data_IF_969375542755
#
_entry.id   IF_969375542755
#
_cell.length_a   1.000
_cell.length_b   1.000
_cell.length_c   1.000
_cell.angle_alpha   90.00
_cell.angle_beta   90.00
_cell.angle_gamma   90.00
#
_symmetry.space_group_name_H-M   'P 1'
#
loop_
_entity.id
_entity.type
_entity.pdbx_description
1 polymer ?
#
# COMPACT_ATOMS: atom_id res chain seq x y z
N UNK A 1 -5.20 13.10 51.65
CA UNK A 1 -3.61 12.82 52.62
C UNK A 1 -3.18 13.78 51.73
N UNK A 2 -1.75 13.87 53.08
CA UNK A 2 -1.43 15.26 51.97
C UNK A 2 0.25 15.07 51.31
N UNK A 3 0.59 15.91 49.75
CA UNK A 3 1.45 16.57 49.92
C UNK A 3 1.30 17.95 49.88
N UNK A 4 2.62 18.52 50.38
CA UNK A 4 3.96 18.69 50.47
C UNK A 4 3.44 20.40 49.94
N UNK A 5 4.35 21.59 50.60
CA UNK A 5 4.52 22.68 50.29
C UNK A 5 5.59 22.86 49.61
N UNK A 6 5.67 23.62 48.15
CA UNK A 6 6.58 25.02 48.29
C UNK A 6 5.92 26.45 48.38
N UNK A 7 7.19 27.10 48.68
CA UNK A 7 7.19 29.14 48.83
C UNK A 7 8.14 28.95 48.00
N UNK A 8 7.60 30.05 47.21
CA UNK A 8 8.23 31.72 47.00
C UNK A 8 7.54 32.73 47.78
N UNK A 9 8.24 33.51 47.97
CA UNK A 9 7.77 34.89 48.92
C UNK A 9 8.15 36.21 48.33
N UNK A 10 7.86 36.97 48.14
CA UNK A 10 7.51 38.38 47.78
C UNK A 10 6.77 39.08 48.78
N UNK A 11 6.91 39.89 50.18
CA UNK A 11 6.32 41.32 51.13
C UNK A 11 7.53 41.60 51.57
N UNK A 12 7.39 42.77 52.12
CA UNK A 12 5.96 44.09 51.76
C UNK A 12 6.98 44.63 50.82
N UNK A 13 7.10 46.25 50.56
CA UNK A 13 5.75 47.68 51.37
C UNK A 13 5.55 48.47 50.13
N UNK A 14 4.54 49.58 50.27
CA UNK A 14 3.30 49.33 51.07
C UNK A 14 2.53 50.67 50.79
N UNK A 15 1.06 50.20 51.19
CA UNK A 15 -0.03 50.87 51.35
C UNK A 15 -0.29 52.50 50.52
N UNK A 16 -1.16 52.72 50.05
CA UNK A 16 -2.47 53.44 50.02
C UNK A 16 -3.79 52.61 50.03
N UNK A 17 -4.77 52.82 51.00
CA UNK A 17 -5.69 52.10 50.73
C UNK A 17 -7.07 53.17 49.99
N UNK A 18 -7.48 52.89 48.88
CA UNK A 18 -8.93 53.14 48.29
C UNK A 18 -9.41 52.09 47.18
N UNK A 19 -10.68 51.18 48.12
CA UNK A 19 -11.32 50.76 47.33
C UNK A 19 -11.95 51.62 46.67
N UNK A 20 -12.12 51.76 45.01
CA UNK A 20 -12.95 52.29 43.84
C UNK A 20 -13.25 50.96 43.15
N UNK A 21 -14.71 51.18 42.92
CA UNK A 21 -15.60 49.63 42.65
C UNK A 21 -15.42 49.47 40.98
N UNK A 22 -15.07 48.62 40.31
CA UNK A 22 -14.57 47.57 39.49
C UNK A 22 -14.75 48.26 38.07
N UNK A 23 -15.84 48.78 38.02
CA UNK A 23 -16.41 48.71 36.33
C UNK A 23 -15.48 50.25 35.40
N UNK A 24 -14.86 50.87 35.93
CA UNK A 24 -14.20 52.11 35.81
C UNK A 24 -12.38 51.60 35.26
N UNK A 25 -12.18 50.11 35.57
CA UNK A 25 -10.79 49.95 35.19
C UNK A 25 -10.65 49.81 33.62
N UNK A 26 -11.45 49.16 32.98
CA UNK A 26 -11.60 49.07 31.33
C UNK A 26 -11.02 50.21 30.86
N UNK A 27 -11.76 50.88 31.14
CA UNK A 27 -11.63 52.39 30.47
C UNK A 27 -10.32 52.77 30.47
N UNK A 28 -9.78 52.96 31.75
CA UNK A 28 -8.11 53.77 31.73
C UNK A 28 -6.96 52.36 31.08
N UNK A 29 -7.75 51.33 30.73
CA UNK A 29 -6.58 49.99 30.24
C UNK A 29 -6.83 50.71 28.64
N UNK A 30 -7.75 50.60 28.14
CA UNK A 30 -8.17 51.18 26.66
C UNK A 30 -7.57 52.41 26.31
N UNK A 31 -7.27 53.28 26.64
CA UNK A 31 -7.08 54.38 26.30
C UNK A 31 -5.22 54.46 26.31
N UNK A 32 -4.66 53.93 26.94
CA UNK A 32 -2.94 53.42 26.99
C UNK A 32 -2.50 53.15 25.75
N UNK A 33 -3.55 51.61 25.21
CA UNK A 33 -2.70 51.26 23.80
C UNK A 33 -3.25 52.03 22.89
N UNK A 34 -3.46 53.39 22.55
CA UNK A 34 -3.93 54.11 21.40
C UNK A 34 -2.63 54.98 20.65
N UNK A 35 -1.48 54.66 21.17
CA UNK A 35 -0.77 55.99 20.77
C UNK A 35 1.10 54.75 20.52
N UNK A 36 0.78 53.86 20.07
CA UNK A 36 2.23 52.99 19.85
C UNK A 36 2.20 53.47 18.15
N UNK A 37 3.05 54.72 18.01
CA UNK A 37 3.35 54.98 16.61
C UNK A 37 4.21 54.27 15.66
N UNK A 38 3.98 53.68 14.95
CA UNK A 38 5.08 52.65 14.40
C UNK A 38 6.03 53.14 13.85
N UNK A 39 7.49 53.21 14.62
CA UNK A 39 8.49 53.39 13.95
C UNK A 39 9.09 52.66 12.57
N UNK A 40 8.60 53.54 11.06
CA UNK A 40 8.95 52.92 9.90
C UNK A 40 10.33 53.16 10.31
N UNK A 41 11.19 52.32 10.40
CA UNK A 41 12.54 52.66 9.37
C UNK A 41 12.30 52.91 8.22
N UNK A 42 12.69 54.31 7.50
CA UNK A 42 12.96 54.39 6.15
C UNK A 42 14.38 53.83 5.42
N UNK A 43 14.31 52.21 5.55
CA UNK A 43 15.22 51.88 5.14
C UNK A 43 14.67 51.64 3.47
N UNK A 44 15.92 52.47 2.61
CA UNK A 44 15.97 52.44 1.41
C UNK A 44 15.16 50.86 0.71
N UNK A 45 13.79 50.63 0.73
CA UNK A 45 13.52 49.79 -0.50
C UNK A 45 13.87 50.29 -1.84
N UNK A 46 15.14 49.21 -1.92
CA UNK A 46 15.54 49.41 -3.64
C UNK A 46 14.23 48.59 -4.42
N UNK A 47 13.72 49.85 -4.88
CA UNK A 47 12.65 49.51 -6.01
C UNK A 47 12.88 48.68 -7.43
N UNK A 48 13.37 46.99 -6.46
CA UNK A 48 13.14 46.35 -7.93
C UNK A 48 12.98 46.41 -9.78
N UNK A 49 13.94 47.15 -10.58
CA UNK A 49 13.82 47.47 -11.89
C UNK A 49 12.80 46.58 -12.49
N UNK A 50 12.53 46.82 -13.61
CA UNK A 50 11.20 46.52 -14.34
C UNK A 50 11.35 44.91 -14.86
N UNK A 51 13.16 45.05 -15.37
CA UNK A 51 14.30 44.22 -16.01
C UNK A 51 14.23 43.00 -14.59
N UNK A 52 14.82 43.89 -13.80
CA UNK A 52 15.27 42.17 -12.52
C UNK A 52 13.92 41.66 -12.43
N UNK A 53 12.57 42.21 -11.84
CA UNK A 53 11.24 41.94 -12.25
C UNK A 53 10.94 40.85 -13.25
N UNK A 54 11.14 41.11 -14.30
CA UNK A 54 11.10 40.10 -15.83
C UNK A 54 12.09 38.99 -15.44
N UNK A 55 13.44 38.98 -15.26
CA UNK A 55 14.09 37.74 -15.60
C UNK A 55 14.07 36.94 -14.21
N UNK A 56 13.57 37.57 -12.76
CA UNK A 56 12.90 36.71 -12.04
C UNK A 56 11.97 35.64 -12.23
N UNK A 57 10.88 36.08 -12.79
CA UNK A 57 9.51 35.83 -13.59
C UNK A 57 9.74 34.82 -14.49
N UNK A 58 10.72 34.98 -15.49
CA UNK A 58 11.50 34.33 -16.61
C UNK A 58 11.84 32.97 -16.21
N UNK A 59 12.91 32.92 -15.45
CA UNK A 59 13.71 32.32 -14.10
C UNK A 59 12.62 31.09 -13.22
N UNK A 60 11.32 31.51 -12.81
CA UNK A 60 10.49 31.13 -12.20
C UNK A 60 9.45 30.41 -12.76
N UNK A 61 9.59 29.98 -14.63
CA UNK A 61 8.51 30.07 -14.96
C UNK A 61 9.10 28.82 -15.73
N UNK A 62 10.44 29.09 -16.33
CA UNK A 62 11.49 27.86 -16.96
C UNK A 62 11.47 26.60 -15.78
N UNK A 63 11.78 26.84 -14.63
CA UNK A 63 11.60 26.04 -13.43
C UNK A 63 10.60 25.40 -12.71
N UNK A 64 9.63 26.21 -13.21
CA UNK A 64 8.04 25.37 -12.92
C UNK A 64 7.75 24.60 -13.92
N UNK A 65 8.12 24.55 -15.19
CA UNK A 65 7.72 23.77 -16.26
C UNK A 65 8.74 22.58 -16.44
N UNK A 66 9.96 22.88 -16.41
CA UNK A 66 10.91 21.56 -16.13
C UNK A 66 10.62 21.26 -14.73
N UNK A 67 10.04 21.26 -13.69
CA UNK A 67 9.48 20.22 -12.35
C UNK A 67 8.27 19.63 -12.75
N UNK A 68 6.98 20.59 -13.56
CA UNK A 68 5.90 19.90 -13.67
C UNK A 68 5.71 18.90 -15.18
N UNK A 69 6.19 19.16 -15.88
CA UNK A 69 6.33 18.35 -17.33
C UNK A 69 6.56 16.35 -17.02
N UNK A 70 7.87 16.72 -15.97
CA UNK A 70 7.81 14.87 -15.96
C UNK A 70 6.58 14.09 -15.13
N UNK A 71 5.76 14.87 -14.45
CA UNK A 71 4.56 14.62 -13.90
C UNK A 71 3.55 14.12 -14.70
N UNK A 72 3.65 14.76 -15.94
CA UNK A 72 2.41 14.85 -16.84
C UNK A 72 2.76 13.82 -17.97
N UNK A 73 4.12 13.77 -18.26
CA UNK A 73 4.49 12.41 -18.80
C UNK A 73 4.24 10.96 -18.33
N UNK A 74 3.25 10.30 -18.26
CA UNK A 74 2.43 9.28 -17.79
C UNK A 74 3.39 7.88 -18.40
N UNK A 75 4.34 7.75 -17.45
CA UNK A 75 5.31 6.76 -17.82
C UNK A 75 4.30 4.91 -17.81
N UNK A 76 3.38 4.66 -18.87
CA UNK A 76 2.94 3.28 -19.28
C UNK A 76 4.24 2.18 -19.18
N UNK A 77 3.94 2.06 -17.88
CA UNK A 77 5.21 0.54 -17.83
C UNK A 77 4.23 -0.35 -17.76
N UNK A 78 5.18 -1.44 -18.98
CA UNK A 78 4.47 -2.22 -19.63
C UNK A 78 3.87 -3.07 -18.18
N UNK A 79 2.69 -3.27 -18.63
CA UNK A 79 1.39 -4.24 -17.39
C UNK A 79 1.71 -5.22 -16.82
N UNK A 80 3.04 -6.15 -17.63
CA UNK A 80 3.81 -6.89 -17.09
C UNK A 80 4.72 -6.85 -16.00
N UNK A 81 5.75 -5.51 -16.35
CA UNK A 81 5.98 -5.45 -14.95
C UNK A 81 4.99 -4.42 -13.62
N UNK A 82 3.87 -4.21 -14.06
CA UNK A 82 3.21 -3.69 -12.94
C UNK A 82 2.64 -5.24 -12.02
N UNK A 83 2.10 -6.45 -12.86
CA UNK A 83 2.07 -7.43 -12.78
C UNK A 83 3.23 -8.12 -11.27
N UNK A 84 4.38 -8.26 -12.25
CA UNK A 84 5.42 -9.07 -11.69
C UNK A 84 5.74 -7.77 -9.86
N UNK A 85 5.57 -6.62 -9.94
CA UNK A 85 5.56 -5.79 -8.78
C UNK A 85 4.26 -5.89 -7.78
N UNK A 86 3.15 -6.65 -8.44
CA UNK A 86 1.50 -6.46 -7.62
C UNK A 86 2.23 -7.83 -6.83
N UNK A 87 2.45 -8.80 -7.97
CA UNK A 87 3.10 -10.67 -6.91
C UNK A 87 4.21 -10.14 -6.18
N UNK A 88 5.24 -9.32 -6.11
CA UNK A 88 6.42 -9.03 -5.18
C UNK A 88 5.24 -8.32 -3.82
N UNK A 89 4.62 -7.35 -3.73
CA UNK A 89 3.71 -6.74 -2.78
C UNK A 89 3.08 -8.05 -2.31
N UNK A 90 2.46 -8.52 -3.03
CA UNK A 90 1.49 -10.07 -2.58
C UNK A 90 2.64 -10.66 -1.33
N UNK A 91 3.38 -11.42 -2.24
CA UNK A 91 4.41 -11.92 -1.22
C UNK A 91 5.18 -11.29 -0.36
N UNK A 92 5.10 -10.00 0.04
CA UNK A 92 5.87 -9.21 1.15
C UNK A 92 4.45 -9.39 2.27
N UNK A 93 2.71 -9.21 1.41
CA UNK A 93 2.24 -9.07 2.18
C UNK A 93 1.66 -10.42 3.29
N UNK A 94 2.58 -11.53 2.26
CA UNK A 94 1.97 -12.88 3.01
C UNK A 94 3.19 -12.79 4.25
N UNK A 95 4.30 -12.33 4.20
CA UNK A 95 5.40 -12.74 4.85
C UNK A 95 5.10 -11.46 6.03
N UNK A 96 4.72 -10.35 6.26
CA UNK A 96 4.78 -9.30 7.31
C UNK A 96 3.18 -10.19 8.25
N UNK A 97 2.44 -10.99 7.42
CA UNK A 97 1.31 -11.24 8.06
C UNK A 97 1.64 -12.75 8.92
N UNK A 98 2.94 -13.26 8.55
CA UNK A 98 3.28 -14.63 8.63
C UNK A 98 4.15 -13.96 10.35
N UNK A 99 4.78 -13.08 10.10
CA UNK A 99 5.69 -12.94 11.03
C UNK A 99 4.73 -12.36 12.39
N UNK A 100 3.21 -11.99 12.67
CA UNK A 100 2.74 -11.99 13.80
C UNK A 100 2.17 -13.48 14.01
N UNK A 101 1.77 -14.42 13.29
CA UNK A 101 1.25 -15.58 13.38
C UNK A 101 2.09 -16.93 13.15
N UNK A 102 3.33 -16.52 14.08
CA UNK A 102 4.26 -17.62 14.14
C UNK A 102 4.68 -18.58 13.02
N UNK A 103 5.22 -17.69 12.21
CA UNK A 103 5.63 -17.88 10.77
C UNK A 103 5.02 -19.29 9.76
N UNK A 104 3.57 -18.46 10.12
CA UNK A 104 2.29 -19.84 9.33
C UNK A 104 1.69 -18.61 8.30
N UNK A 105 1.65 -19.02 7.33
CA UNK A 105 0.48 -18.24 6.40
C UNK A 105 -0.86 -18.74 6.70
N UNK A 106 -1.89 -17.35 6.27
CA UNK A 106 -3.28 -17.24 6.36
C UNK A 106 -3.93 -19.08 6.07
N UNK A 107 -3.56 -19.49 5.37
CA UNK A 107 -4.10 -21.19 4.78
C UNK A 107 -3.51 -22.29 5.63
N UNK A 108 -2.47 -21.51 6.94
CA UNK A 108 -1.83 -22.54 7.82
C UNK A 108 -2.42 -21.80 9.27
N UNK A 109 -3.16 -21.08 9.55
CA UNK A 109 -3.71 -20.66 10.89
C UNK A 109 -5.25 -21.03 10.56
N UNK A 110 -6.09 -21.64 11.49
CA UNK A 110 -8.03 -21.66 11.96
C UNK A 110 -8.30 -20.55 12.05
N UNK A 111 -9.69 -19.95 11.28
CA UNK A 111 -10.72 -18.59 11.43
C UNK A 111 -10.78 -18.50 12.62
N UNK A 112 -10.51 -19.57 13.79
CA UNK A 112 -10.78 -19.23 15.32
C UNK A 112 -9.46 -18.27 15.76
N UNK A 113 -8.34 -18.31 15.00
CA UNK A 113 -7.21 -17.46 15.58
C UNK A 113 -6.70 -16.56 14.20
N UNK A 114 -8.33 -16.15 13.57
CA UNK A 114 -7.63 -14.72 12.83
C UNK A 114 -7.29 -15.80 11.00
N UNK A 115 -6.80 -16.87 11.16
CA UNK A 115 -6.81 -17.30 9.78
C UNK A 115 -7.53 -17.79 8.73
N UNK A 116 -7.36 -18.60 8.11
CA UNK A 116 -8.44 -19.31 7.05
C UNK A 116 -7.82 -20.30 6.31
N UNK A 117 -7.66 -21.75 7.29
CA UNK A 117 -7.14 -22.87 7.12
C UNK A 117 -8.53 -23.94 6.71
N UNK A 118 -9.84 -23.15 7.91
CA UNK A 118 -11.12 -24.03 7.21
C UNK A 118 -11.80 -23.75 6.14
N UNK A 119 -11.27 -22.65 5.35
CA UNK A 119 -11.99 -21.50 4.39
C UNK A 119 -11.10 -22.28 2.85
N UNK A 120 -9.91 -22.75 2.97
CA UNK A 120 -8.47 -22.86 2.10
C UNK A 120 -9.18 -24.51 1.29
N UNK A 121 -10.56 -24.50 0.83
CA UNK A 121 -10.76 -25.22 -0.06
C UNK A 121 -10.74 -24.97 -1.91
N UNK A 122 -9.69 -23.95 -2.18
CA UNK A 122 -9.38 -23.95 -3.46
C UNK A 122 -11.19 -23.05 -4.12
N UNK A 123 -12.11 -22.99 -3.12
CA UNK A 123 -13.15 -22.41 -4.04
C UNK A 123 -12.99 -20.89 -3.61
N UNK A 124 -13.05 -20.10 -2.63
CA UNK A 124 -12.28 -18.74 -2.80
C UNK A 124 -11.19 -18.11 -2.08
N UNK A 125 -10.47 -17.96 -3.64
CA UNK A 125 -9.01 -17.07 -3.63
C UNK A 125 -8.85 -15.85 -2.85
N UNK A 126 -10.64 -15.20 -3.04
CA UNK A 126 -10.28 -13.71 -2.05
C UNK A 126 -10.37 -13.85 -0.87
N UNK A 127 -11.07 -14.91 0.01
CA UNK A 127 -11.24 -14.87 1.37
C UNK A 127 -9.24 -15.11 1.60
N UNK A 128 -8.26 -15.73 1.54
CA UNK A 128 -6.79 -15.95 1.27
C UNK A 128 -6.25 -14.72 1.41
N UNK A 129 -6.18 -13.45 1.06
CA UNK A 129 -6.02 -12.13 0.16
C UNK A 129 -6.77 -10.99 1.38
N UNK A 130 -8.36 -11.48 1.59
CA UNK A 130 -8.95 -10.56 2.66
C UNK A 130 -8.34 -10.23 3.40
N UNK A 131 -8.12 -11.38 4.71
CA UNK A 131 -7.46 -11.93 6.02
C UNK A 131 -6.41 -10.97 5.74
N UNK A 132 -5.45 -10.42 5.06
CA UNK A 132 -4.15 -9.75 4.95
C UNK A 132 -4.30 -8.40 4.35
N UNK A 133 -5.93 -8.02 4.16
CA UNK A 133 -5.96 -6.37 3.43
C UNK A 133 -5.46 -5.66 4.51
N UNK A 134 -5.10 -5.09 5.28
CA UNK A 134 -4.13 -4.76 6.01
C UNK A 134 -3.00 -4.61 5.18
N UNK A 135 -1.99 -5.66 5.42
CA UNK A 135 -0.75 -5.75 4.87
C UNK A 135 -1.17 -5.81 3.69
N UNK A 136 -2.00 -5.43 2.48
CA UNK A 136 -1.54 -5.38 1.17
C UNK A 136 -2.15 -3.74 0.86
N UNK A 137 -2.69 -3.15 2.03
CA UNK A 137 -3.44 -2.20 1.90
C UNK A 137 -4.44 -1.31 0.84
N UNK A 138 -4.55 -2.16 -0.31
CA UNK A 138 -5.25 -1.77 -1.47
C UNK A 138 -5.26 -2.80 -2.59
N UNK A 139 -6.74 -3.11 -2.20
CA UNK A 139 -7.09 -4.74 -3.56
C UNK A 139 -6.70 -4.17 -5.02
N UNK A 140 -6.02 -2.82 -5.41
CA UNK A 140 -5.64 -2.34 -6.53
C UNK A 140 -4.32 -3.36 -6.98
N UNK A 141 -3.73 -4.01 -6.13
CA UNK A 141 -2.48 -4.55 -5.78
C UNK A 141 -3.13 -6.04 -6.50
N UNK A 142 -3.96 -6.47 -6.73
CA UNK A 142 -4.49 -8.27 -6.99
C UNK A 142 -5.16 -8.07 -8.07
N UNK A 143 -5.09 -7.13 -9.09
CA UNK A 143 -5.78 -6.97 -10.28
C UNK A 143 -4.32 -6.92 -11.50
N UNK A 144 -3.95 -7.34 -12.70
CA UNK A 144 -3.35 -7.62 -13.27
C UNK A 144 -3.64 -6.33 -14.65
N UNK A 145 -3.16 -5.68 -14.86
CA UNK A 145 -3.36 -4.28 -15.95
C UNK A 145 -3.10 -4.85 -17.37
N UNK A 146 -3.27 -6.07 -17.32
CA UNK A 146 -3.01 -7.19 -18.59
C UNK A 146 -4.44 -8.11 -18.95
N UNK A 147 -5.18 -7.99 -17.84
CA UNK A 147 -6.27 -8.81 -17.32
C UNK A 147 -7.70 -8.39 -17.83
N UNK A 148 -8.39 -9.03 -18.49
CA UNK A 148 -9.56 -8.38 -19.28
C UNK A 148 -10.82 -9.26 -19.07
N UNK A 149 -10.40 -10.47 -18.36
CA UNK A 149 -11.40 -11.19 -17.67
C UNK A 149 -11.86 -10.83 -16.51
N UNK A 150 -11.20 -10.58 -15.18
CA UNK A 150 -11.40 -9.43 -13.95
C UNK A 150 -11.45 -8.20 -13.78
N UNK A 151 -12.22 -7.64 -13.05
CA UNK A 151 -12.64 -6.06 -12.65
C UNK A 151 -12.05 -5.94 -11.79
N UNK A 152 -11.00 -4.70 -11.82
CA UNK A 152 -9.99 -4.01 -10.61
C UNK A 152 -11.50 -3.93 -9.39
N UNK A 153 -11.02 -4.07 -8.48
CA UNK A 153 -11.88 -4.05 -7.25
C UNK A 153 -11.45 -2.77 -6.61
N UNK A 154 -12.25 -1.72 -6.29
CA UNK A 154 -12.25 -0.21 -5.15
C UNK A 154 -12.18 -0.49 -4.06
N UNK A 155 -12.45 -1.41 -3.06
CA UNK A 155 -12.28 -1.60 -2.30
C UNK A 155 -12.44 -2.87 -1.35
N UNK A 156 -12.08 -3.47 -0.18
CA UNK A 156 -12.28 -5.15 0.25
C UNK A 156 -13.47 -5.32 1.41
N UNK A 157 -14.16 -4.52 1.05
CA UNK A 157 -15.72 -5.34 1.91
C UNK A 157 -16.71 -5.02 1.17
N UNK A 158 -17.00 -4.24 0.51
CA UNK A 158 -18.22 -4.43 -0.64
C UNK A 158 -18.02 -4.82 -1.82
N UNK A 159 -16.63 -4.55 -2.24
CA UNK A 159 -16.39 -4.50 -3.60
C UNK A 159 -15.48 -5.91 -3.82
N UNK A 160 -15.05 -7.02 -3.17
CA UNK A 160 -14.15 -7.58 -3.08
C UNK A 160 -14.86 -9.45 -3.53
N UNK A 161 -14.28 -10.15 -3.91
CA UNK A 161 -14.41 -11.17 -4.16
C UNK A 161 -13.82 -11.84 -5.02
N UNK A 162 -13.83 -13.27 -6.29
CA UNK A 162 -13.19 -13.69 -7.04
C UNK A 162 -12.98 -13.14 -8.35
N UNK A 163 -13.94 -12.76 -8.53
CA UNK A 163 -14.14 -11.88 -10.27
C UNK A 163 -13.08 -10.18 -10.24
N UNK A 164 -12.45 -10.11 -9.07
CA UNK A 164 -11.68 -9.40 -8.75
C UNK A 164 -10.07 -9.04 -8.91
N UNK A 165 -10.08 -10.49 -8.95
CA UNK A 165 -8.77 -10.63 -9.01
C UNK A 165 -7.80 -11.85 -10.00
N UNK A 166 -6.56 -11.16 -10.25
CA UNK A 166 -6.35 -11.71 -11.63
C UNK A 166 -5.05 -12.84 -10.96
N UNK A 167 -4.71 -13.01 -10.02
CA UNK A 167 -4.21 -13.87 -9.18
C UNK A 167 -4.65 -15.18 -8.53
N UNK A 168 -3.99 -16.69 -8.59
CA UNK A 168 -4.21 -17.59 -8.13
C UNK A 168 -3.84 -17.53 -6.52
N UNK A 169 -4.62 -18.57 -5.58
CA UNK A 169 -3.67 -18.54 -4.06
C UNK A 169 -2.95 -19.90 -4.30
N UNK A 170 -1.51 -20.02 -3.93
CA UNK A 170 -0.82 -21.82 -3.88
C UNK A 170 -1.33 -21.86 -2.47
N UNK A 171 -2.43 -23.28 -1.98
CA UNK A 171 -2.73 -23.37 -0.42
C UNK A 171 -1.50 -24.59 -0.16
N UNK A 172 -0.97 -24.82 -0.53
CA UNK A 172 0.48 -25.38 0.06
C UNK A 172 1.22 -24.51 0.44
N UNK A 173 1.67 -23.43 0.21
CA UNK A 173 2.46 -22.54 0.08
C UNK A 173 2.88 -22.49 1.56
N UNK A 174 4.08 -22.20 2.34
CA UNK A 174 4.67 -21.98 3.27
C UNK A 174 5.93 -21.68 3.73
N UNK A 175 6.29 -21.50 4.89
CA UNK A 175 7.82 -20.14 4.94
C UNK A 175 8.51 -21.59 4.94
N UNK A 176 8.44 -22.82 5.15
CA UNK A 176 9.23 -23.79 5.20
C UNK A 176 10.26 -24.18 3.84
N UNK A 177 9.54 -23.80 3.10
CA UNK A 177 9.35 -24.69 1.44
C UNK A 177 9.36 -23.63 0.16
N UNK A 178 11.36 -23.19 0.70
CA UNK A 178 10.32 -21.57 -0.29
C UNK A 178 10.37 -21.62 -2.05
N UNK A 179 10.60 -22.72 -3.15
CA UNK A 179 10.42 -23.00 -3.95
C UNK A 179 8.83 -23.58 -4.56
N UNK A 180 8.12 -23.35 -3.50
CA UNK A 180 6.24 -23.69 -3.54
C UNK A 180 5.90 -22.15 -3.90
N UNK A 181 4.64 -22.59 -4.86
CA UNK A 181 3.93 -21.58 -5.92
C UNK A 181 3.30 -20.47 -4.20
N UNK A 182 3.47 -19.58 -4.19
CA UNK A 182 2.61 -18.86 -3.39
C UNK A 182 1.10 -18.19 -4.23
N UNK A 183 1.71 -17.17 -5.17
CA UNK A 183 0.86 -16.87 -5.71
C UNK A 183 1.40 -16.70 -7.08
N UNK A 184 0.34 -15.96 -8.34
CA UNK A 184 0.77 -15.84 -9.43
C UNK A 184 -0.47 -15.19 -10.63
N UNK A 185 0.07 -15.15 -11.95
CA UNK A 185 -1.02 -15.24 -13.13
C UNK A 185 -1.45 -16.77 -12.98
N UNK A 186 -3.12 -16.06 -13.12
CA UNK A 186 -4.35 -17.60 -13.01
C UNK A 186 -4.67 -18.09 -14.73
N UNK A 187 -4.00 -17.48 -15.50
CA UNK A 187 -4.79 -17.71 -16.62
C UNK A 187 -4.13 -18.67 -17.80
N UNK A 188 -4.01 -20.16 -16.46
CA UNK A 188 -3.21 -21.21 -17.14
C UNK A 188 -4.31 -22.12 -18.16
N UNK A 189 -3.87 -23.05 -18.71
CA UNK A 189 -4.18 -24.45 -19.38
C UNK A 189 -3.75 -25.37 -19.17
N UNK A 190 -4.78 -26.70 -18.94
CA UNK A 190 -4.17 -28.14 -19.06
C UNK A 190 -4.22 -28.72 -20.36
N UNK A 191 -3.63 -29.26 -21.44
CA UNK A 191 -3.96 -29.51 -22.24
C UNK A 191 -4.16 -28.84 -23.20
N UNK A 192 -4.55 -27.78 -23.46
CA UNK A 192 -4.52 -26.23 -24.37
C UNK A 192 -6.19 -25.98 -24.15
N UNK A 193 -6.52 -26.56 -22.71
CA UNK A 193 -8.03 -26.28 -22.33
C UNK A 193 -8.06 -25.63 -21.28
N UNK A 194 -8.41 -24.40 -21.03
CA UNK A 194 -8.22 -23.08 -20.00
C UNK A 194 -8.79 -23.76 -19.12
N UNK A 195 -8.30 -23.09 -17.39
CA UNK A 195 -8.56 -23.33 -16.41
C UNK A 195 -9.86 -22.82 -16.17
N UNK A 196 -10.61 -23.25 -14.98
CA UNK A 196 -11.72 -22.76 -14.65
C UNK A 196 -11.82 -21.92 -13.01
N UNK A 197 -12.03 -20.85 -12.70
CA UNK A 197 -12.95 -20.95 -10.97
C UNK A 197 -12.60 -21.92 -10.30
N UNK A 198 -12.13 -22.18 -9.28
CA UNK A 198 -11.86 -23.00 -7.94
C UNK A 198 -10.63 -23.52 -7.49
N UNK A 199 -10.76 -24.94 -7.35
CA UNK A 199 -9.31 -25.37 -6.92
C UNK A 199 -8.77 -26.66 -8.20
N UNK A 200 -8.19 -26.13 -8.09
CA UNK A 200 -6.96 -26.56 -9.42
C UNK A 200 -5.56 -27.58 -8.63
N UNK A 201 -5.91 -29.03 -8.88
CA UNK A 201 -4.82 -30.28 -8.07
C UNK A 201 -3.98 -30.38 -9.32
N UNK A 202 -2.78 -29.74 -9.44
CA UNK A 202 -1.95 -29.68 -10.93
C UNK A 202 -0.99 -30.83 -10.14
N UNK A 203 -0.74 -32.05 -10.43
CA UNK A 203 0.33 -33.03 -10.85
C UNK A 203 1.31 -32.06 -11.52
N UNK A 204 2.91 -32.97 -10.65
CA UNK A 204 4.00 -32.20 -11.50
C UNK A 204 4.44 -32.37 -12.42
N UNK A 205 3.57 -33.18 -13.57
CA UNK A 205 3.88 -33.65 -14.58
C UNK A 205 2.55 -33.09 -15.44
N UNK A 206 1.87 -32.53 -14.98
CA UNK A 206 0.35 -31.68 -16.03
C UNK A 206 0.92 -31.31 -17.47
N UNK A 207 -0.11 -31.49 -18.18
CA UNK A 207 0.49 -30.31 -19.58
C UNK A 207 0.20 -28.80 -19.42
N UNK A 208 0.34 -28.39 -18.20
CA UNK A 208 0.30 -26.96 -18.35
C UNK A 208 0.80 -26.02 -18.89
N UNK A 209 0.10 -25.22 -19.37
CA UNK A 209 0.74 -23.79 -20.71
C UNK A 209 -0.16 -22.11 -19.79
N UNK A 210 0.67 -21.55 -20.11
CA UNK A 210 -0.12 -20.12 -20.29
C UNK A 210 -1.24 -20.11 -21.31
N UNK A 211 -2.25 -19.10 -21.13
CA UNK A 211 -3.01 -19.15 -22.47
C UNK A 211 -2.28 -17.87 -22.93
N UNK A 212 -3.08 -17.60 -24.30
CA UNK A 212 -2.88 -16.35 -25.22
C UNK A 212 -3.57 -15.02 -24.00
N UNK A 213 -4.65 -14.97 -23.16
CA UNK A 213 -5.63 -14.08 -22.72
C UNK A 213 -4.91 -13.34 -22.12
N UNK A 214 -3.58 -13.92 -21.60
CA UNK A 214 -2.67 -12.25 -20.94
C UNK A 214 -1.97 -13.12 -20.86
N UNK A 215 -0.38 -11.57 -21.24
CA UNK A 215 0.67 -11.49 -21.11
C UNK A 215 1.69 -12.76 -22.03
N UNK A 216 0.59 -13.35 -23.27
CA UNK A 216 0.68 -14.11 -24.13
C UNK A 216 1.93 -15.49 -24.46
N UNK A 217 1.54 -16.30 -23.40
CA UNK A 217 2.76 -17.64 -23.65
C UNK A 217 3.77 -17.44 -22.04
N UNK A 218 3.07 -16.81 -21.62
CA UNK A 218 4.54 -16.02 -20.41
C UNK A 218 3.32 -15.46 -19.52
N UNK A 219 3.57 -16.04 -18.03
CA UNK A 219 3.26 -15.48 -17.03
C UNK A 219 3.92 -15.38 -15.83
N UNK A 220 3.90 -14.56 -14.40
CA UNK A 220 4.57 -14.44 -13.59
C UNK A 220 3.93 -15.22 -12.40
N UNK A 221 5.29 -15.80 -11.56
CA UNK A 221 4.66 -16.70 -10.48
C UNK A 221 5.42 -16.02 -9.26
N UNK A 222 4.56 -16.14 -8.24
CA UNK A 222 5.50 -15.33 -6.89
C UNK A 222 5.69 -16.86 -6.26
N UNK A 223 6.82 -17.33 -5.25
CA UNK A 223 7.10 -18.19 -4.40
C UNK A 223 6.77 -17.95 -3.41
N UNK A 224 7.01 -19.21 -2.43
CA UNK A 224 7.23 -18.19 -0.83
C UNK A 224 8.40 -17.95 -0.53
N UNK A 225 9.39 -17.54 -1.12
CA UNK A 225 10.49 -17.16 -0.65
C UNK A 225 10.56 -15.71 -0.92
N UNK A 226 9.14 -14.89 -1.68
CA UNK A 226 8.68 -13.65 -1.90
C UNK A 226 9.39 -13.27 -3.63
N UNK A 227 10.52 -14.04 -4.01
CA UNK A 227 10.83 -14.11 -5.23
C UNK A 227 9.43 -14.42 -6.30
N UNK A 228 9.93 -13.69 -7.61
CA UNK A 228 8.56 -13.67 -8.91
C UNK A 228 9.63 -13.65 -9.93
N UNK A 229 8.88 -14.79 -10.42
CA UNK A 229 9.87 -15.32 -11.45
C UNK A 229 8.69 -15.21 -12.70
N UNK A 230 9.50 -14.79 -14.06
CA UNK A 230 8.22 -14.46 -15.23
C UNK A 230 8.70 -15.59 -16.18
N UNK A 231 7.86 -16.89 -16.44
CA UNK A 231 8.48 -17.58 -17.35
C UNK A 231 7.49 -18.13 -18.01
N UNK A 232 7.94 -18.76 -19.81
CA UNK A 232 6.73 -19.21 -20.17
C UNK A 232 6.82 -20.44 -20.23
N UNK A 233 6.00 -20.72 -20.84
CA UNK A 233 5.30 -22.12 -20.69
C UNK A 233 6.53 -23.26 -20.37
N UNK A 234 7.51 -23.64 -20.82
CA UNK A 234 8.70 -24.54 -20.58
C UNK A 234 9.57 -24.16 -18.84
N UNK A 235 9.30 -22.95 -19.00
CA UNK A 235 9.51 -22.61 -17.43
C UNK A 235 8.46 -22.55 -16.90
N UNK A 236 7.42 -22.16 -16.82
CA UNK A 236 6.11 -22.95 -15.83
C UNK A 236 5.79 -23.81 -15.58
N UNK A 237 7.02 -25.08 -16.58
CA UNK A 237 6.83 -26.81 -16.15
C UNK A 237 8.39 -26.66 -15.43
N UNK A 238 9.52 -26.28 -15.47
CA UNK A 238 10.24 -26.63 -14.84
C UNK A 238 10.51 -26.01 -13.00
N UNK A 239 9.65 -24.88 -13.11
CA UNK A 239 8.64 -24.74 -12.19
C UNK A 239 8.38 -25.52 -10.93
N UNK A 240 7.22 -26.09 -11.58
CA UNK A 240 6.03 -27.07 -11.31
C UNK A 240 7.17 -28.28 -10.57
N UNK A 241 8.32 -28.80 -11.10
CA UNK A 241 9.55 -29.83 -10.93
C UNK A 241 10.37 -29.00 -9.41
N UNK A 242 10.32 -28.18 -9.27
CA UNK A 242 11.58 -27.29 -8.41
C UNK A 242 10.35 -27.09 -7.31
N UNK A 243 8.98 -27.36 -7.47
CA UNK A 243 8.24 -27.44 -5.92
C UNK A 243 8.46 -28.28 -4.87
N UNK A 244 9.17 -29.48 -5.44
CA UNK A 244 9.25 -30.82 -4.75
C UNK A 244 7.89 -31.60 -4.48
N UNK A 245 6.44 -30.57 -4.96
CA UNK A 245 5.65 -31.41 -4.69
C UNK A 245 4.53 -32.35 -5.84
N UNK A 246 4.50 -33.32 -5.36
CA UNK A 246 3.61 -34.27 -6.37
C UNK A 246 2.22 -33.65 -6.67
N UNK A 247 1.81 -32.69 -6.26
CA UNK A 247 0.35 -32.42 -6.89
C UNK A 247 0.68 -30.67 -5.61
N UNK A 248 0.35 -29.58 -6.27
CA UNK A 248 0.27 -28.41 -6.08
C UNK A 248 -1.13 -28.08 -6.35
N UNK A 249 -2.00 -27.59 -4.92
CA UNK A 249 -3.05 -27.13 -4.89
C UNK A 249 -3.28 -25.42 -5.40
N UNK A 250 -3.83 -25.24 -6.06
CA UNK A 250 -4.03 -23.50 -6.15
C UNK A 250 -5.77 -23.27 -6.22
N UNK A 251 -6.10 -22.13 -5.74
CA UNK A 251 -6.75 -22.00 -5.73
C UNK A 251 -7.15 -20.53 -6.68
N UNK A 252 -8.07 -21.40 -7.94
CA UNK A 252 -7.94 -19.98 -8.91
C UNK A 252 -9.33 -19.50 -8.86
N UNK A 253 -8.71 -17.77 -8.62
CA UNK A 253 -10.36 -17.37 -8.53
C UNK A 253 -11.20 -17.52 -9.79
#
# INVERSE_FOLDING_TARGET
MRLTQNRVKLTPAGKLNRQIPLENALVCALLNLKYMKPRFSNQRNYALTLVEVLVVVVMLAVLAVFFVLPHLAGSQRSPRIECGNNLKQIGLAYRIWAGDNNGKYPMQVSVTNGGTMELANGRNAWINLFVMSNELSTPKLLYCPADNDHVRATNFTTDFNNSKISYFVGLDANTNSPQVFLSGDDNFAIGGVPVKSGLLELSTNAPISWTVARHKFVGNIGLADGSVQMVSNSGLTNLLHQTGLATNRLAIP
#
